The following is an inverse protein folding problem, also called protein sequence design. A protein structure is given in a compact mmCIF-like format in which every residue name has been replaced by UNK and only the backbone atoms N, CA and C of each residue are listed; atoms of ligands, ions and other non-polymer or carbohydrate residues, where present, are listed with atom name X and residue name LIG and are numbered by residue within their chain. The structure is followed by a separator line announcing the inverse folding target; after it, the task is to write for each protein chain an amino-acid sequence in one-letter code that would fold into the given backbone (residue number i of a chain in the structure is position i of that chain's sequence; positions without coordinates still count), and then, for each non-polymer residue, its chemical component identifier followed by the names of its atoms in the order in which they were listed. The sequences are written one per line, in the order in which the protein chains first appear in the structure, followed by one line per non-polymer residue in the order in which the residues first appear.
data_IF_500148929325
#
_entry.id   IF_500148929325
#
_cell.length_a   1.000
_cell.length_b   1.000
_cell.length_c   1.000
_cell.angle_alpha   90.00
_cell.angle_beta   90.00
_cell.angle_gamma   90.00
#
_symmetry.space_group_name_H-M   'P 1'
#
loop_
_entity.id
_entity.type
_entity.pdbx_description
1 polymer ?
#
# COMPACT_ATOMS: atom_id res chain seq x y z
N UNK A 1 -15.66 36.83 -8.19
CA UNK A 1 -16.51 35.42 -8.28
C UNK A 1 -16.21 34.28 -9.19
N UNK A 2 -15.51 33.45 -8.81
CA UNK A 2 -15.76 32.17 -9.26
C UNK A 2 -16.88 31.78 -9.68
N UNK A 3 -17.53 31.51 -11.23
CA UNK A 3 -18.47 31.06 -11.78
C UNK A 3 -18.49 29.59 -11.25
N UNK A 4 -18.84 28.95 -10.24
CA UNK A 4 -19.20 27.34 -10.12
C UNK A 4 -19.69 26.79 -11.58
N UNK A 5 -19.17 26.48 -12.51
CA UNK A 5 -19.94 26.11 -13.84
C UNK A 5 -20.54 24.65 -13.90
N UNK A 6 -21.31 24.23 -13.70
CA UNK A 6 -21.49 22.78 -13.39
C UNK A 6 -21.09 21.84 -14.90
N UNK A 7 -20.56 20.72 -14.91
CA UNK A 7 -19.60 20.29 -15.79
C UNK A 7 -20.99 19.25 -16.30
N UNK A 8 -20.96 19.31 -17.71
CA UNK A 8 -21.36 18.55 -18.54
C UNK A 8 -21.54 17.30 -18.05
N UNK A 9 -23.10 16.49 -18.84
CA UNK A 9 -22.92 15.19 -17.90
C UNK A 9 -21.62 14.63 -19.33
N UNK A 10 -21.38 15.06 -20.85
CA UNK A 10 -20.32 14.66 -21.38
C UNK A 10 -18.66 14.56 -20.82
N UNK A 11 -18.41 15.91 -20.04
CA UNK A 11 -17.87 16.65 -19.03
C UNK A 11 -17.26 15.31 -17.91
N UNK A 12 -18.07 15.50 -17.35
CA UNK A 12 -18.50 13.78 -16.23
C UNK A 12 -18.14 12.74 -16.72
N UNK A 13 -18.82 11.81 -17.24
CA UNK A 13 -18.11 10.94 -18.47
C UNK A 13 -16.99 11.05 -18.67
N UNK A 14 -16.36 11.74 -19.83
CA UNK A 14 -14.95 11.99 -19.84
C UNK A 14 -14.13 11.98 -18.78
N UNK A 15 -14.07 12.76 -17.79
CA UNK A 15 -13.58 12.48 -16.32
C UNK A 15 -13.21 11.26 -15.66
N UNK A 16 -14.78 10.84 -15.87
CA UNK A 16 -14.66 9.59 -15.30
C UNK A 16 -13.76 8.21 -15.64
N UNK A 17 -13.81 8.29 -16.58
CA UNK A 17 -13.18 7.19 -17.69
C UNK A 17 -11.35 7.79 -17.79
N UNK A 18 -11.10 8.93 -17.40
CA UNK A 18 -10.09 9.26 -17.64
C UNK A 18 -9.75 8.43 -15.94
N UNK A 19 -10.18 8.93 -14.83
CA UNK A 19 -9.63 8.71 -13.99
C UNK A 19 -9.71 7.22 -13.30
N UNK A 20 -10.46 6.07 -14.29
CA UNK A 20 -10.99 4.48 -13.90
C UNK A 20 -9.51 4.01 -14.84
N UNK A 21 -9.15 4.95 -15.91
CA UNK A 21 -7.98 4.67 -16.95
C UNK A 21 -6.46 4.53 -16.00
N UNK A 22 -6.11 5.60 -15.44
CA UNK A 22 -5.52 6.15 -14.42
C UNK A 22 -5.41 4.97 -13.26
N UNK A 23 -6.54 4.97 -12.65
CA UNK A 23 -6.45 3.56 -11.41
C UNK A 23 -6.20 2.52 -12.15
N UNK A 24 -6.59 2.04 -13.29
CA UNK A 24 -6.04 0.65 -13.79
C UNK A 24 -4.91 0.32 -14.20
N UNK A 25 -4.17 1.46 -15.01
CA UNK A 25 -2.95 1.67 -15.40
C UNK A 25 -1.96 1.23 -13.89
N UNK A 26 -1.50 2.58 -13.09
CA UNK A 26 -1.43 2.73 -11.57
C UNK A 26 -1.58 1.19 -10.87
N UNK A 27 -2.45 0.49 -11.26
CA UNK A 27 -2.26 -0.90 -10.57
C UNK A 27 -1.95 -2.18 -10.93
N UNK A 28 -2.47 -2.06 -12.81
CA UNK A 28 -1.62 -2.82 -13.75
C UNK A 28 0.23 -2.59 -13.04
N UNK A 29 0.57 -1.66 -13.52
CA UNK A 29 1.86 -1.10 -13.17
C UNK A 29 2.64 -1.68 -11.90
N UNK A 30 1.81 -1.75 -10.65
CA UNK A 30 2.73 -2.17 -10.12
C UNK A 30 2.70 -3.52 -9.76
N UNK A 31 1.82 -4.00 -9.91
CA UNK A 31 1.48 -5.19 -9.83
C UNK A 31 2.67 -5.96 -11.07
N UNK A 32 2.93 -5.35 -12.43
CA UNK A 32 4.27 -6.05 -13.22
C UNK A 32 5.19 -5.54 -12.42
N UNK A 33 5.38 -4.72 -11.51
CA UNK A 33 6.79 -4.12 -11.04
C UNK A 33 6.87 -5.11 -10.02
N UNK A 34 6.04 -5.37 -9.23
CA UNK A 34 5.54 -6.74 -7.82
C UNK A 34 4.71 -7.58 -8.05
N UNK A 35 5.05 -8.71 -8.91
CA UNK A 35 4.08 -9.80 -8.71
C UNK A 35 3.57 -10.48 -7.78
N UNK A 36 4.16 -10.47 -6.38
CA UNK A 36 3.73 -10.65 -5.13
C UNK A 36 2.34 -9.65 -4.54
N UNK A 37 2.26 -8.64 -5.15
CA UNK A 37 1.15 -7.65 -5.31
C UNK A 37 0.06 -7.77 -5.65
N UNK A 38 -1.28 -8.65 -5.20
CA UNK A 38 -2.48 -8.76 -5.39
C UNK A 38 -2.95 -7.42 -5.97
N UNK A 39 -2.97 -7.90 -7.63
CA UNK A 39 -3.79 -7.12 -8.78
C UNK A 39 -5.08 -6.90 -8.38
N UNK A 40 -6.02 -7.84 -7.42
CA UNK A 40 -7.57 -7.37 -7.19
C UNK A 40 -7.46 -6.71 -6.24
N UNK A 41 -7.18 -6.76 -4.85
CA UNK A 41 -6.58 -6.29 -4.22
C UNK A 41 -6.00 -4.60 -4.28
N UNK A 42 -4.81 -4.11 -5.24
CA UNK A 42 -4.69 -2.88 -6.11
C UNK A 42 -5.65 -1.87 -6.73
N UNK A 43 -6.24 -2.94 -7.45
CA UNK A 43 -7.61 -2.30 -8.00
C UNK A 43 -8.56 -1.90 -7.09
N UNK A 44 -9.02 -2.64 -6.38
CA UNK A 44 -9.89 -2.06 -5.16
C UNK A 44 -9.52 -0.87 -4.83
N UNK A 45 -8.35 -1.03 -3.58
CA UNK A 45 -7.68 0.23 -3.50
C UNK A 45 -7.63 1.23 -4.40
N UNK A 46 -7.19 1.21 -5.56
CA UNK A 46 -7.26 2.19 -6.50
C UNK A 46 -8.48 3.21 -6.98
N UNK A 47 -9.31 1.77 -7.08
CA UNK A 47 -11.09 2.21 -7.50
C UNK A 47 -11.93 2.93 -6.43
N UNK A 48 -10.93 2.92 -5.22
CA UNK A 48 -11.73 3.17 -3.62
C UNK A 48 -12.11 4.95 -3.65
N UNK A 49 -13.32 5.24 -2.88
CA UNK A 49 -13.80 6.52 -2.98
C UNK A 49 -12.38 7.45 -2.82
N UNK A 50 -12.02 7.24 -1.75
CA UNK A 50 -10.66 8.68 -1.56
C UNK A 50 -9.88 8.48 -2.61
N UNK A 51 -9.23 7.35 -3.19
CA UNK A 51 -8.42 7.54 -4.60
C UNK A 51 -8.46 8.16 -5.69
N UNK A 52 -9.94 7.44 -5.91
CA UNK A 52 -10.73 8.58 -7.22
C UNK A 52 -11.03 9.41 -6.74
N UNK A 53 -10.88 10.31 -5.46
CA UNK A 53 -11.06 12.14 -5.14
C UNK A 53 -9.80 12.27 -5.66
N UNK A 54 -8.56 11.59 -5.09
CA UNK A 54 -7.42 11.82 -5.22
C UNK A 54 -7.10 12.04 -6.31
N UNK A 55 -7.17 11.06 -7.46
CA UNK A 55 -6.52 11.12 -8.63
C UNK A 55 -7.30 11.98 -9.47
N UNK A 56 -9.15 12.24 -9.38
CA UNK A 56 -9.67 13.45 -10.19
C UNK A 56 -9.00 14.55 -9.49
N UNK A 57 -8.85 15.43 -8.37
CA UNK A 57 -8.01 16.55 -8.31
C UNK A 57 -7.08 16.60 -8.72
N UNK A 58 -6.02 15.67 -8.34
CA UNK A 58 -4.50 16.20 -9.39
C UNK A 58 -4.69 16.00 -11.00
N UNK A 59 -5.96 15.27 -11.76
CA UNK A 59 -6.13 15.27 -13.01
C UNK A 59 -6.51 16.61 -13.00
N UNK A 60 -7.34 17.18 -12.40
CA UNK A 60 -7.92 17.93 -13.03
C UNK A 60 -7.22 19.61 -12.42
N UNK A 61 -6.43 19.60 -11.38
CA UNK A 61 -4.98 20.47 -11.21
C UNK A 61 -4.29 20.53 -12.25
N UNK A 62 -3.59 19.38 -12.48
CA UNK A 62 -2.63 19.42 -14.07
C UNK A 62 -2.98 19.84 -15.05
N UNK A 63 -4.95 19.70 -15.95
CA UNK A 63 -5.46 20.50 -16.58
C UNK A 63 -5.45 21.93 -16.29
N UNK A 64 -5.47 22.38 -15.11
CA UNK A 64 -5.88 23.84 -14.70
C UNK A 64 -4.51 24.64 -14.82
N UNK A 65 -3.11 23.92 -14.70
CA UNK A 65 -1.93 24.43 -15.33
C UNK A 65 -1.24 24.02 -16.84
N UNK A 66 -2.38 24.03 -17.60
CA UNK A 66 -2.15 24.06 -19.09
C UNK A 66 -1.36 22.42 -19.75
N UNK A 67 -1.74 21.50 -18.50
CA UNK A 67 -1.15 20.02 -19.26
C UNK A 67 -1.99 19.82 -20.03
N UNK A 68 -1.65 19.19 -21.22
CA UNK A 68 -2.18 17.82 -22.05
C UNK A 68 -3.01 17.04 -20.92
N UNK A 69 -4.34 16.15 -21.99
CA UNK A 69 -4.71 15.04 -20.91
C UNK A 69 -3.82 13.96 -20.51
N UNK A 70 -3.05 13.70 -21.05
CA UNK A 70 -1.76 12.49 -21.26
C UNK A 70 -0.98 12.81 -19.80
N UNK A 71 -0.37 14.08 -19.93
CA UNK A 71 0.63 14.38 -18.91
C UNK A 71 -0.21 14.61 -17.66
N UNK A 72 -1.13 15.55 -17.74
CA UNK A 72 -2.25 15.19 -16.56
C UNK A 72 -2.42 13.63 -15.80
N UNK A 73 -3.22 12.95 -16.75
CA UNK A 73 -2.97 11.26 -16.20
C UNK A 73 -1.74 10.91 -15.77
N UNK A 74 -0.77 11.09 -16.26
CA UNK A 74 0.93 10.43 -15.95
C UNK A 74 1.29 11.08 -14.67
N UNK A 75 0.85 12.45 -14.19
CA UNK A 75 1.03 12.97 -13.30
C UNK A 75 0.21 12.79 -11.82
N UNK A 76 -1.19 12.65 -12.33
CA UNK A 76 -2.07 11.91 -11.14
C UNK A 76 -1.70 10.16 -10.69
N UNK A 77 -1.27 9.70 -11.51
CA UNK A 77 -1.14 8.26 -11.84
C UNK A 77 0.14 7.93 -10.99
N UNK A 78 1.28 8.75 -11.12
CA UNK A 78 2.39 8.83 -10.98
C UNK A 78 2.66 9.71 -8.82
N UNK A 79 1.59 10.54 -9.25
CA UNK A 79 1.07 10.86 -7.66
C UNK A 79 0.49 9.43 -6.35
N UNK A 80 -0.55 8.86 -6.98
CA UNK A 80 -1.34 7.83 -6.54
C UNK A 80 0.01 6.34 -5.99
N UNK A 81 0.72 6.41 -6.85
CA UNK A 81 1.93 5.38 -6.38
C UNK A 81 2.86 5.91 -5.68
N UNK A 82 3.14 7.13 -5.49
CA UNK A 82 4.09 7.52 -4.07
C UNK A 82 2.98 7.38 -3.45
N UNK A 83 1.41 7.96 -2.73
CA UNK A 83 0.97 7.94 -1.99
C UNK A 83 0.72 7.01 -1.58
N UNK A 84 0.11 5.90 -2.59
CA UNK A 84 0.17 4.38 -2.29
C UNK A 84 1.89 3.86 -0.83
N UNK A 85 2.50 4.34 -1.66
CA UNK A 85 3.95 3.45 -1.62
C UNK A 85 4.09 4.07 -0.07
N UNK A 86 4.01 5.48 0.64
CA UNK A 86 4.03 5.92 1.60
C UNK A 86 3.25 5.77 2.54
N UNK A 87 1.79 5.55 2.16
CA UNK A 87 0.99 5.09 3.19
C UNK A 87 1.14 3.16 3.79
N UNK A 88 1.77 2.59 2.80
CA UNK A 88 2.32 1.56 2.87
C UNK A 88 3.84 1.39 3.98
N UNK A 89 4.70 2.15 3.73
CA UNK A 89 5.77 2.57 4.66
C UNK A 89 5.20 2.93 5.89
N UNK A 90 4.28 3.60 5.81
CA UNK A 90 3.96 4.37 7.72
C UNK A 90 2.92 3.17 8.12
N UNK A 91 2.50 2.44 7.49
CA UNK A 91 1.97 1.40 7.42
C UNK A 91 2.43 0.24 8.58
N UNK A 92 3.30 0.11 8.06
CA UNK A 92 4.71 -0.82 8.11
C UNK A 92 5.28 -0.63 9.36
N UNK A 93 5.74 1.21 9.41
CA UNK A 93 6.88 1.36 10.54
C UNK A 93 5.61 1.87 11.88
N UNK A 94 4.12 1.61 11.56
CA UNK A 94 3.40 2.02 12.83
C UNK A 94 3.19 0.52 13.47
N UNK A 95 2.98 -1.04 12.76
CA UNK A 95 3.11 -2.41 13.25
C UNK A 95 4.59 -2.28 13.94
N UNK A 96 5.61 -1.99 12.99
CA UNK A 96 6.86 -2.15 14.17
C UNK A 96 6.65 -1.26 15.18
N UNK A 97 6.23 -0.18 15.83
CA UNK A 97 6.13 0.59 16.58
C UNK A 97 5.00 -0.02 17.60
N UNK A 98 3.94 -0.58 17.37
CA UNK A 98 3.39 -1.35 18.03
C UNK A 98 4.24 -2.53 18.60
N UNK A 99 4.79 -3.51 17.67
CA UNK A 99 5.60 -4.42 18.05
C UNK A 99 6.65 -4.08 18.84
N UNK A 100 7.20 -2.63 19.02
CA UNK A 100 7.96 -2.75 20.13
C UNK A 100 7.74 -2.07 21.49
N UNK A 101 6.28 -1.50 20.98
CA UNK A 101 5.45 -0.56 22.32
C UNK A 101 5.00 -1.74 23.39
N UNK A 102 4.41 -3.71 22.42
CA UNK A 102 4.11 -4.71 23.19
C UNK A 102 4.99 -4.88 24.78
N UNK A 103 4.29 -4.64 25.47
CA UNK A 103 5.17 -5.15 27.03
C UNK A 103 5.84 -6.79 27.16
N UNK A 104 5.55 -7.20 26.04
CA UNK A 104 5.75 -8.77 26.27
C UNK A 104 6.67 -9.35 24.99
N UNK A 105 7.02 -7.81 24.15
CA UNK A 105 8.25 -7.58 23.27
C UNK A 105 7.46 -8.25 21.59
N UNK A 106 8.39 -8.96 20.76
CA UNK A 106 8.06 -9.93 19.29
C UNK A 106 7.78 -10.91 20.02
N UNK A 107 6.88 -11.42 19.33
CA UNK A 107 6.33 -13.03 19.47
C UNK A 107 6.91 -13.35 17.99
N UNK A 108 7.31 -14.61 18.35
CA UNK A 108 8.27 -15.61 17.30
C UNK A 108 7.00 -16.85 17.51
N UNK A 109 6.60 -17.49 16.29
CA UNK A 109 5.88 -18.59 16.24
C UNK A 109 7.29 -19.88 15.87
N UNK A 110 7.29 -20.65 17.05
CA UNK A 110 8.17 -21.90 16.66
C UNK A 110 7.49 -23.04 15.77
N UNK A 111 8.55 -23.55 15.49
CA UNK A 111 7.99 -24.80 14.54
C UNK A 111 6.55 -25.57 14.83
N UNK A 112 6.78 -26.00 16.44
CA UNK A 112 5.98 -26.61 16.86
C UNK A 112 4.65 -25.57 17.15
N UNK A 113 4.31 -24.77 16.43
CA UNK A 113 3.21 -24.06 16.56
C UNK A 113 3.01 -22.97 17.98
N UNK A 114 3.69 -23.15 19.02
CA UNK A 114 3.46 -22.42 19.77
C UNK A 114 4.27 -20.99 19.75
N UNK A 115 3.64 -19.93 19.99
CA UNK A 115 3.88 -18.62 19.95
C UNK A 115 5.22 -18.50 21.22
N UNK A 116 6.19 -17.68 21.34
CA UNK A 116 7.04 -18.02 22.32
C UNK A 116 7.46 -16.41 21.70
N UNK A 117 7.63 -15.80 23.28
CA UNK A 117 8.19 -14.57 23.56
C UNK A 117 9.88 -14.46 22.76
N UNK A 118 9.97 -13.11 21.99
CA UNK A 118 11.41 -13.18 21.91
C UNK A 118 12.45 -12.50 22.80
N UNK A 119 12.68 -12.90 23.81
CA UNK A 119 13.21 -12.23 25.06
C UNK A 119 14.97 -13.59 25.32
N UNK A 120 15.75 -12.76 25.99
CA UNK A 120 16.74 -13.43 26.02
C UNK A 120 16.36 -15.09 26.85
N UNK A 121 15.67 -15.02 27.69
CA UNK A 121 15.15 -16.39 28.57
C UNK A 121 14.70 -17.10 27.22
N UNK A 122 13.61 -16.74 26.36
CA UNK A 122 13.49 -18.10 25.45
C UNK A 122 14.58 -17.89 24.49
N UNK A 123 15.57 -16.89 24.02
CA UNK A 123 16.81 -17.29 23.64
C UNK A 123 17.81 -18.50 24.68
N UNK A 124 17.68 -18.33 25.71
CA UNK A 124 18.58 -19.18 26.50
C UNK A 124 17.69 -20.86 27.09
N UNK A 125 16.66 -20.33 27.51
CA UNK A 125 15.42 -21.44 28.56
C UNK A 125 15.11 -22.68 27.50
N UNK A 126 14.37 -22.86 26.13
CA UNK A 126 13.95 -24.16 25.65
C UNK A 126 15.19 -25.37 25.19
N UNK A 127 15.35 -25.67 26.70
CA UNK A 127 16.80 -26.36 26.49
C UNK A 127 16.76 -27.95 26.21
N UNK A 128 15.42 -28.51 25.42
CA UNK A 128 14.80 -29.89 25.32
C UNK A 128 14.76 -30.06 24.05
N UNK A 129 14.95 -29.28 22.92
CA UNK A 129 14.77 -29.83 21.28
C UNK A 129 14.99 -28.89 20.59
N UNK A 130 15.35 -27.45 20.33
CA UNK A 130 15.37 -27.54 18.95
C UNK A 130 17.12 -26.61 18.62
N UNK A 131 17.33 -27.04 17.41
CA UNK A 131 18.99 -26.86 17.14
C UNK A 131 19.83 -27.79 17.14
N UNK A 132 19.72 -29.11 16.13
CA UNK A 132 20.54 -29.65 15.52
C UNK A 132 20.28 -28.81 14.22
N UNK A 133 22.24 -28.36 13.47
CA UNK A 133 22.65 -27.42 12.50
C UNK A 133 21.62 -27.74 11.09
N UNK A 134 20.70 -28.73 11.42
CA UNK A 134 20.01 -28.43 10.12
C UNK A 134 18.53 -27.66 9.74
N UNK A 135 18.52 -27.20 10.94
CA UNK A 135 17.05 -26.64 11.19
C UNK A 135 16.70 -25.06 12.04
N UNK A 136 17.89 -24.38 11.36
CA UNK A 136 17.59 -22.76 12.28
C UNK A 136 16.14 -22.25 12.49
N UNK A 137 15.96 -22.00 13.94
CA UNK A 137 14.64 -20.79 13.66
C UNK A 137 14.40 -20.34 12.81
N UNK A 138 13.24 -19.90 12.00
CA UNK A 138 13.23 -18.60 10.74
C UNK A 138 12.61 -17.61 11.13
N UNK A 139 13.29 -16.18 11.40
CA UNK A 139 12.66 -14.94 12.18
C UNK A 139 11.44 -14.85 11.40
N UNK A 140 10.61 -14.95 10.95
CA UNK A 140 9.47 -14.64 10.13
C UNK A 140 8.72 -13.63 10.62
N UNK A 141 9.00 -12.04 10.29
CA UNK A 141 8.63 -11.08 10.57
C UNK A 141 6.85 -11.25 9.77
N UNK A 142 6.42 -11.10 11.07
CA UNK A 142 4.41 -11.75 9.88
C UNK A 142 3.94 -9.95 9.81
#
# INVERSE_FOLDING_TARGET
MRATTTPTAREASDLGEAIGKIAAFAAQSLHESFPHLDLEGLVDTFTGTRAVRFIGRRYLAAIEESKTPGEAAGEAGKALIYAWAEARLEARAQLDREADASPWGPMVLCWCETEVRDNAEARQGHHDGWHTGQRPATWSAV
#
